data_IF_070140566663
#
_entry.id   IF_070140566663
#
_cell.length_a   1.000
_cell.length_b   1.000
_cell.length_c   1.000
_cell.angle_alpha   90.00
_cell.angle_beta   90.00
_cell.angle_gamma   90.00
#
_symmetry.space_group_name_H-M   'P 1'
#
loop_
_entity.id
_entity.type
_entity.pdbx_description
1 polymer ?
#
# COMPACT_ATOMS: atom_id res chain seq x y z
N UNK A 1 -17.70 36.10 3.72
CA UNK A 1 -18.09 35.04 4.55
C UNK A 1 -18.52 33.71 4.11
N UNK A 2 -17.51 33.13 3.62
CA UNK A 2 -17.94 31.72 2.95
C UNK A 2 -18.89 30.50 3.76
N UNK A 3 -19.75 30.59 3.71
CA UNK A 3 -20.71 29.68 4.39
C UNK A 3 -19.56 28.31 3.96
N UNK A 4 -18.97 27.56 5.32
CA UNK A 4 -19.11 26.11 5.39
C UNK A 4 -19.81 25.59 5.87
N UNK A 5 -20.18 24.96 4.68
CA UNK A 5 -20.76 24.00 4.89
C UNK A 5 -20.53 22.53 5.29
N UNK A 6 -19.42 22.55 6.30
CA UNK A 6 -18.61 21.52 7.35
C UNK A 6 -20.01 20.31 7.27
N UNK A 7 -19.43 19.19 6.38
CA UNK A 7 -20.09 17.71 6.52
C UNK A 7 -19.42 17.69 8.21
N UNK A 8 -20.17 17.17 8.85
CA UNK A 8 -19.39 16.68 10.38
C UNK A 8 -19.35 15.42 10.37
N UNK A 9 -17.90 14.74 10.36
CA UNK A 9 -18.09 13.17 10.09
C UNK A 9 -18.28 12.31 11.61
N UNK A 10 -18.66 11.85 11.96
CA UNK A 10 -18.69 11.29 13.55
C UNK A 10 -18.17 9.94 12.79
N UNK A 11 -17.16 9.80 14.11
CA UNK A 11 -16.40 8.42 13.54
C UNK A 11 -15.62 8.06 14.93
N UNK A 12 -15.38 6.36 15.09
CA UNK A 12 -15.20 6.42 16.30
C UNK A 12 -13.81 6.20 16.92
N UNK A 13 -13.55 5.16 18.00
CA UNK A 13 -12.29 5.35 18.24
C UNK A 13 -11.28 4.89 17.34
N UNK A 14 -11.81 3.80 16.35
CA UNK A 14 -10.89 3.76 15.20
C UNK A 14 -10.34 4.60 14.20
N UNK A 15 -11.35 6.14 14.20
CA UNK A 15 -11.53 6.51 13.42
C UNK A 15 -12.12 6.25 11.66
N UNK A 16 -12.89 5.47 12.09
CA UNK A 16 -13.91 4.46 10.67
C UNK A 16 -14.76 5.55 11.36
N UNK A 17 -16.08 5.52 10.09
CA UNK A 17 -17.34 6.08 10.38
C UNK A 17 -18.07 5.51 11.49
N UNK A 18 -19.28 5.53 12.70
CA UNK A 18 -19.84 5.45 13.32
C UNK A 18 -20.57 4.02 12.98
N UNK A 19 -21.69 4.71 11.95
CA UNK A 19 -22.90 4.02 11.07
C UNK A 19 -21.75 3.30 10.25
N UNK A 20 -20.86 2.77 9.97
CA UNK A 20 -20.00 1.60 8.93
C UNK A 20 -20.33 0.23 9.52
N UNK A 21 -20.81 -0.44 8.84
CA UNK A 21 -21.25 -2.02 9.14
C UNK A 21 -20.02 -2.62 9.37
N UNK A 22 -20.57 -3.83 10.55
CA UNK A 22 -19.09 -4.48 11.23
C UNK A 22 -19.38 -5.57 10.47
N UNK A 23 -18.24 -6.42 9.95
CA UNK A 23 -18.68 -7.82 9.59
C UNK A 23 -18.90 -8.35 10.71
N UNK A 24 -20.20 -9.39 10.63
CA UNK A 24 -21.10 -9.95 11.37
C UNK A 24 -20.04 -11.67 11.87
N UNK A 25 -19.02 -12.18 11.16
CA UNK A 25 -18.37 -12.95 11.63
C UNK A 25 -17.06 -12.91 12.52
N UNK A 26 -16.84 -13.78 13.74
CA UNK A 26 -16.34 -13.16 14.57
C UNK A 26 -14.61 -13.01 14.24
N UNK A 27 -14.01 -13.67 12.77
CA UNK A 27 -12.97 -13.81 13.01
C UNK A 27 -12.44 -12.67 11.84
N UNK A 28 -13.44 -11.87 11.27
CA UNK A 28 -13.67 -11.06 10.22
C UNK A 28 -12.89 -9.42 10.91
N UNK A 29 -12.23 -9.08 10.51
CA UNK A 29 -11.96 -7.42 11.07
C UNK A 29 -10.85 -6.39 10.30
N UNK A 30 -11.72 -5.17 10.45
CA UNK A 30 -11.57 -4.10 10.24
C UNK A 30 -10.06 -3.76 10.35
N UNK A 31 -9.03 -4.03 9.72
CA UNK A 31 -7.86 -3.70 10.28
C UNK A 31 -6.97 -2.36 9.89
N UNK A 32 -6.41 -1.83 10.19
CA UNK A 32 -5.59 -0.60 10.06
C UNK A 32 -4.02 -1.37 9.85
N UNK A 33 -3.49 -1.30 8.62
CA UNK A 33 -2.37 -1.81 7.82
C UNK A 33 -1.87 -0.61 7.42
N UNK A 34 -0.42 -0.25 8.17
CA UNK A 34 0.32 0.63 7.56
C UNK A 34 0.95 0.84 6.12
N UNK A 35 0.76 1.44 5.16
CA UNK A 35 1.26 1.04 3.81
C UNK A 35 2.04 2.67 3.24
N UNK A 36 3.01 2.51 2.23
CA UNK A 36 3.34 3.11 1.11
C UNK A 36 3.02 2.96 0.24
N UNK A 37 2.92 4.47 -0.83
CA UNK A 37 2.84 3.91 -2.23
C UNK A 37 3.99 3.90 -2.82
N UNK A 38 4.36 2.91 -3.61
CA UNK A 38 5.91 3.06 -4.98
C UNK A 38 4.90 3.18 -5.82
N UNK A 39 5.45 3.82 -7.02
CA UNK A 39 4.76 4.18 -7.84
C UNK A 39 6.08 4.28 -9.04
N UNK A 40 5.32 3.91 -10.27
CA UNK A 40 6.04 3.66 -11.50
C UNK A 40 5.15 4.70 -12.44
N UNK A 41 5.55 5.15 -12.97
CA UNK A 41 4.85 6.41 -14.46
C UNK A 41 5.55 5.64 -15.76
N UNK A 42 4.54 5.53 -16.94
CA UNK A 42 5.81 5.50 -17.90
C UNK A 42 4.04 5.98 -19.41
N UNK A 43 4.84 6.56 -20.48
CA UNK A 43 3.87 6.39 -21.23
C UNK A 43 2.99 5.63 -22.14
N UNK A 44 3.33 4.12 -21.37
CA UNK A 44 2.08 3.06 -21.88
C UNK A 44 2.49 2.04 -21.06
N UNK A 45 1.14 1.70 -20.17
CA UNK A 45 0.73 0.98 -19.64
C UNK A 45 1.34 -0.41 -19.27
N UNK A 46 1.56 -0.99 -20.34
CA UNK A 46 2.52 -2.10 -19.86
C UNK A 46 3.40 -1.75 -19.64
N UNK A 47 4.48 -0.95 -20.18
CA UNK A 47 6.20 -0.70 -19.70
C UNK A 47 6.27 -0.31 -18.14
N UNK A 48 4.90 0.26 -17.78
CA UNK A 48 4.75 0.90 -16.24
C UNK A 48 4.75 -0.38 -15.45
N UNK A 49 4.19 -1.60 -15.88
CA UNK A 49 3.84 -2.46 -14.87
C UNK A 49 4.65 -4.05 -15.06
N UNK A 50 5.64 -3.68 -16.53
CA UNK A 50 6.69 -4.49 -15.97
C UNK A 50 8.11 -4.43 -15.06
N UNK A 51 7.51 -2.72 -15.45
CA UNK A 51 9.02 -1.82 -14.60
C UNK A 51 8.42 -2.53 -13.27
N UNK A 52 7.27 -2.13 -12.29
CA UNK A 52 6.29 -2.85 -11.21
C UNK A 52 6.88 -3.72 -10.92
N UNK A 53 6.53 -4.85 -11.77
CA UNK A 53 6.75 -6.34 -11.33
C UNK A 53 8.49 -6.40 -11.58
N UNK A 54 9.38 -6.06 -12.66
CA UNK A 54 10.63 -6.08 -12.16
C UNK A 54 11.09 -5.78 -10.83
N UNK A 55 10.55 -4.59 -10.49
CA UNK A 55 10.87 -4.10 -8.63
C UNK A 55 10.37 -5.10 -7.93
N UNK A 56 9.69 -5.83 -8.11
CA UNK A 56 8.58 -6.59 -6.85
C UNK A 56 9.76 -8.06 -6.73
N UNK A 57 9.88 -8.28 -7.66
CA UNK A 57 11.18 -9.57 -8.13
C UNK A 57 12.11 -9.29 -7.47
N UNK A 58 12.79 -7.96 -7.67
CA UNK A 58 14.08 -7.32 -6.87
C UNK A 58 13.88 -7.45 -5.52
N UNK A 59 12.49 -6.69 -5.10
CA UNK A 59 12.24 -6.26 -3.05
C UNK A 59 12.21 -8.12 -2.98
N UNK A 60 11.38 -8.60 -3.47
CA UNK A 60 11.37 -10.43 -3.50
C UNK A 60 12.71 -10.61 -2.86
N UNK A 61 13.34 -11.09 -3.52
CA UNK A 61 14.97 -11.61 -3.73
C UNK A 61 15.54 -11.01 -2.47
N UNK A 62 15.22 -9.57 -2.74
CA UNK A 62 16.38 -9.37 -1.39
C UNK A 62 15.50 -9.15 0.16
N UNK A 63 14.12 -9.00 0.58
CA UNK A 63 13.67 -9.47 1.42
C UNK A 63 13.51 -11.11 1.78
N UNK A 64 13.64 -11.61 1.01
CA UNK A 64 13.71 -13.57 1.04
C UNK A 64 12.51 -14.32 1.01
N UNK A 65 11.16 -13.31 0.76
CA UNK A 65 10.00 -13.34 0.85
C UNK A 65 9.29 -12.56 0.08
N UNK A 66 7.84 -12.60 -0.27
CA UNK A 66 7.30 -11.59 -1.30
C UNK A 66 7.15 -10.47 -0.27
N UNK A 67 6.89 -8.87 -1.27
CA UNK A 67 6.19 -8.33 -0.66
C UNK A 67 4.62 -8.43 -0.21
N UNK A 68 4.44 -7.69 0.70
CA UNK A 68 2.99 -7.41 0.99
C UNK A 68 1.87 -6.31 0.18
N UNK A 69 1.78 -6.86 -1.04
CA UNK A 69 0.87 -5.38 -1.85
C UNK A 69 -0.22 -5.82 -1.32
N UNK A 70 -1.05 -4.17 -0.81
CA UNK A 70 -2.27 -4.10 -0.09
C UNK A 70 -2.99 -3.63 -1.19
N UNK A 71 -2.69 -3.01 -2.18
CA UNK A 71 -3.53 -2.52 -3.42
C UNK A 71 -2.42 -1.90 -4.19
N UNK A 72 -3.34 -2.13 -5.70
CA UNK A 72 -2.96 -1.94 -6.94
C UNK A 72 -4.00 -0.77 -7.39
N UNK A 73 -3.14 0.79 -7.58
CA UNK A 73 -3.72 2.05 -8.11
C UNK A 73 -2.89 1.83 -9.74
N UNK A 74 -4.54 2.17 -10.88
CA UNK A 74 -3.65 1.97 -12.06
C UNK A 74 -4.65 3.33 -12.55
N UNK A 75 -3.79 4.27 -13.04
CA UNK A 75 -4.66 5.91 -13.76
C UNK A 75 -3.84 5.84 -14.89
N UNK A 76 -4.33 7.16 -15.40
CA UNK A 76 -3.90 7.63 -16.88
C UNK A 76 -4.34 9.11 -16.51
N UNK A 77 -3.58 9.80 -16.68
CA UNK A 77 -3.71 11.53 -16.96
C UNK A 77 -3.40 12.08 -18.33
N UNK A 78 -3.46 12.87 -18.59
CA UNK A 78 -3.55 13.50 -19.51
C UNK A 78 -3.98 15.16 -19.76
N UNK A 79 -4.32 15.89 -18.29
CA UNK A 79 -4.73 17.09 -18.24
C UNK A 79 -3.62 18.29 -18.88
N UNK A 80 -2.41 17.97 -18.51
CA UNK A 80 -1.15 18.75 -19.13
C UNK A 80 -1.11 18.58 -20.46
N UNK A 81 -1.74 17.84 -21.58
CA UNK A 81 -1.27 17.14 -22.81
C UNK A 81 0.26 16.62 -22.77
N UNK A 82 0.64 16.18 -22.07
CA UNK A 82 1.56 15.07 -22.10
C UNK A 82 0.80 13.56 -20.89
N UNK A 83 0.28 12.55 -21.99
CA UNK A 83 -0.80 12.06 -21.64
C UNK A 83 0.88 10.82 -20.71
N UNK A 84 0.25 10.28 -19.83
CA UNK A 84 0.99 8.96 -18.71
C UNK A 84 0.16 8.42 -18.66
N UNK A 85 0.31 6.86 -17.96
CA UNK A 85 0.30 5.66 -17.29
C UNK A 85 0.79 5.86 -15.97
N UNK A 86 -0.10 5.91 -14.39
CA UNK A 86 0.55 5.42 -13.38
C UNK A 86 -0.01 3.82 -12.74
N UNK A 87 1.15 3.39 -12.25
CA UNK A 87 1.01 2.03 -11.57
C UNK A 87 1.43 2.31 -10.38
N UNK A 88 0.28 2.55 -8.96
CA UNK A 88 0.63 2.45 -8.07
C UNK A 88 0.84 1.65 -6.92
N UNK A 89 1.65 0.91 -6.40
CA UNK A 89 1.41 -0.69 -5.36
C UNK A 89 1.71 0.26 -3.73
N UNK A 90 0.75 -0.08 -3.23
CA UNK A 90 0.41 0.17 -1.70
C UNK A 90 0.96 -0.79 -0.96
N UNK A 91 2.28 -0.84 -0.66
CA UNK A 91 2.98 -2.24 -0.22
C UNK A 91 2.74 -1.50 1.61
N UNK A 92 3.06 -2.90 2.14
CA UNK A 92 3.14 -2.79 3.88
C UNK A 92 4.44 -2.39 4.08
N UNK A 93 4.18 -1.36 4.86
CA UNK A 93 5.47 -0.56 5.82
C UNK A 93 6.38 -0.99 6.28
N UNK A 94 6.30 -2.30 6.97
CA UNK A 94 7.25 -3.14 8.03
C UNK A 94 8.50 -3.75 6.59
N UNK A 95 7.49 -4.22 6.19
CA UNK A 95 7.95 -4.65 4.55
C UNK A 95 9.31 -3.80 3.83
N UNK A 96 9.08 -2.67 3.61
CA UNK A 96 9.41 -1.56 2.95
C UNK A 96 10.45 -1.25 4.53
N UNK A 97 10.40 -1.14 5.26
CA UNK A 97 11.61 -1.26 6.68
C UNK A 97 12.65 -2.37 6.88
N UNK A 98 11.88 -3.84 5.95
CA UNK A 98 13.38 -4.82 5.39
C UNK A 98 12.83 -5.44 7.11
N UNK A 99 11.47 -5.10 7.96
CA UNK A 99 11.67 -5.83 8.86
C UNK A 99 11.98 -7.78 9.08
N UNK A 100 11.44 -8.03 7.56
CA UNK A 100 12.07 -9.99 7.55
C UNK A 100 13.05 -9.56 7.91
N UNK A 101 14.12 -8.66 6.93
CA UNK A 101 15.65 -9.32 6.99
C UNK A 101 16.48 -9.35 8.63
N UNK A 102 15.56 -8.06 9.32
CA UNK A 102 16.40 -7.75 10.58
C UNK A 102 15.40 -8.75 11.51
N UNK A 103 15.03 -9.69 11.68
CA UNK A 103 13.98 -10.60 11.71
C UNK A 103 14.69 -12.00 11.91
N UNK A 104 15.24 -12.57 10.58
CA UNK A 104 15.96 -13.48 10.13
C UNK A 104 17.58 -13.47 10.92
N UNK A 105 18.30 -12.14 10.38
CA UNK A 105 19.27 -11.37 11.32
C UNK A 105 19.55 -12.11 12.67
N UNK A 106 18.32 -11.47 13.16
CA UNK A 106 18.37 -11.93 14.71
C UNK A 106 18.22 -13.17 15.44
N UNK A 107 17.50 -13.85 14.23
CA UNK A 107 17.71 -15.65 14.60
C UNK A 107 18.88 -16.11 14.58
N UNK A 108 19.09 -15.89 13.43
CA UNK A 108 20.93 -16.56 12.70
C UNK A 108 22.17 -16.07 13.93
N UNK A 109 22.07 -14.72 14.91
CA UNK A 109 23.09 -13.84 15.80
C UNK A 109 22.73 -14.89 17.12
N UNK A 110 21.62 -15.49 17.40
CA UNK A 110 21.09 -16.02 18.59
C UNK A 110 21.88 -17.52 18.98
N UNK A 111 22.68 -17.76 20.18
CA UNK A 111 23.27 -18.86 20.68
C UNK A 111 22.28 -19.68 20.85
N UNK A 112 22.46 -20.88 20.15
CA UNK A 112 21.07 -21.93 20.48
C UNK A 112 22.27 -22.82 22.12
#
# INVERSE_FOLDING_TARGET
MSENTGVDLRLDEAGLAAELPRPAHLQDQIQDVPFRPVQFRDDDLPTALERAADWLRRVESWLGEPVDVIAIHLDYDDADGSPYYEVKLLCNDEDLAGAPVALRAAQEGAPG
#
